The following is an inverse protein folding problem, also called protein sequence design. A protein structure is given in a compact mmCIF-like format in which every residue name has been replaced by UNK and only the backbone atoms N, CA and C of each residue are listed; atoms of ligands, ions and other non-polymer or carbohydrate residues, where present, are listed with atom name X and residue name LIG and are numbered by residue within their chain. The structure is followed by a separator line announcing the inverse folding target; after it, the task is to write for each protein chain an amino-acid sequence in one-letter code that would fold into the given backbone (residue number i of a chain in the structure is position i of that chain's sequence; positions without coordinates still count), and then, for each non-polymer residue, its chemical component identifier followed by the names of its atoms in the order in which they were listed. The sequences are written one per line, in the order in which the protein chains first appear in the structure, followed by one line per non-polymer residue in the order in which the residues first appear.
data_IF_673818860267
#
_entry.id   IF_673818860267
#
_cell.length_a   1.000
_cell.length_b   1.000
_cell.length_c   1.000
_cell.angle_alpha   90.00
_cell.angle_beta   90.00
_cell.angle_gamma   90.00
#
_symmetry.space_group_name_H-M   'P 1'
#
loop_
_entity.id
_entity.type
_entity.pdbx_description
1 polymer ?
#
# COMPACT_ATOMS: atom_id res chain seq x y z
N UNK A 1 -5.90 -2.40 -1.38
CA UNK A 1 -7.17 -2.02 -0.91
C UNK A 1 -6.93 -1.58 0.55
N UNK A 2 -7.64 -0.28 1.66
CA UNK A 2 -7.49 -0.36 2.72
C UNK A 2 -9.16 -0.01 3.00
N UNK A 3 -8.99 -0.29 4.62
CA UNK A 3 -10.59 0.48 5.19
C UNK A 3 -10.50 1.88 5.53
N UNK A 4 -11.53 2.75 5.95
CA UNK A 4 -11.82 3.76 5.97
C UNK A 4 -10.99 4.78 4.91
N UNK A 5 -11.96 6.20 4.47
CA UNK A 5 -11.91 7.14 4.00
C UNK A 5 -10.74 8.20 5.13
N UNK A 6 -9.31 8.81 3.89
CA UNK A 6 -8.53 9.51 4.24
C UNK A 6 -9.64 11.04 4.17
N UNK A 7 -9.31 11.74 4.89
CA UNK A 7 -9.02 13.09 4.89
C UNK A 7 -8.76 13.98 3.51
N UNK A 8 -8.26 13.23 3.00
CA UNK A 8 -7.62 13.80 1.86
C UNK A 8 -7.15 12.81 1.28
N UNK A 9 -8.16 13.02 -0.02
CA UNK A 9 -8.16 12.00 -1.11
C UNK A 9 -6.64 11.60 -2.25
N UNK A 10 -5.36 12.33 -2.00
CA UNK A 10 -4.18 12.13 -2.59
C UNK A 10 -3.42 13.07 -1.18
N UNK A 11 -1.85 12.28 -1.47
CA UNK A 11 -1.18 12.57 -0.47
C UNK A 11 0.22 12.27 -0.22
N UNK A 12 0.95 12.73 0.09
CA UNK A 12 2.57 12.13 0.15
C UNK A 12 3.10 11.98 1.94
N UNK A 13 3.59 10.63 2.16
CA UNK A 13 3.95 9.75 3.13
C UNK A 13 5.42 9.76 3.24
N UNK A 14 5.90 10.76 4.13
CA UNK A 14 7.31 10.56 4.21
C UNK A 14 7.95 10.24 5.95
N UNK A 15 8.45 9.01 6.06
CA UNK A 15 8.71 8.99 7.36
C UNK A 15 10.26 8.55 7.42
N UNK A 16 10.96 7.69 9.09
CA UNK A 16 11.73 7.20 8.66
C UNK A 16 11.32 5.78 9.21
N UNK A 17 12.79 5.24 9.17
CA UNK A 17 12.00 3.43 9.18
C UNK A 17 13.38 2.47 9.53
N UNK A 18 13.07 1.78 10.13
CA UNK A 18 13.95 0.49 10.69
C UNK A 18 13.25 -0.88 10.36
N UNK A 19 13.78 -1.90 10.08
CA UNK A 19 13.75 -2.97 9.79
C UNK A 19 14.19 -3.56 11.23
N UNK A 20 13.33 -4.22 12.20
CA UNK A 20 12.99 -4.85 13.20
C UNK A 20 12.84 -6.43 13.29
N UNK A 21 13.72 -7.47 13.08
CA UNK A 21 13.13 -8.67 12.47
C UNK A 21 12.67 -9.18 11.31
N UNK A 22 11.43 -9.38 11.25
CA UNK A 22 10.10 -9.34 10.44
C UNK A 22 9.50 -8.26 10.29
N UNK A 23 9.76 -7.06 11.32
CA UNK A 23 8.59 -6.02 11.15
C UNK A 23 9.53 -5.01 10.25
N UNK A 24 8.88 -3.89 9.76
CA UNK A 24 9.19 -2.37 10.00
C UNK A 24 8.48 -1.79 11.17
N UNK A 25 9.07 -0.29 11.63
CA UNK A 25 8.80 0.23 12.20
C UNK A 25 9.15 1.68 11.54
N UNK A 26 7.92 2.29 12.10
CA UNK A 26 8.19 3.90 12.22
C UNK A 26 8.90 4.51 13.21
N UNK A 27 9.96 5.49 13.06
CA UNK A 27 10.95 5.69 13.74
C UNK A 27 11.05 7.38 13.42
N UNK A 28 11.65 7.86 14.43
CA UNK A 28 12.44 9.12 14.46
C UNK A 28 13.57 9.20 13.43
N UNK A 29 13.87 10.35 12.79
CA UNK A 29 14.88 10.28 12.10
C UNK A 29 16.36 10.37 12.62
N UNK A 30 16.52 10.33 13.30
CA UNK A 30 17.69 10.22 14.88
C UNK A 30 17.50 8.90 15.00
N UNK A 31 17.07 7.81 14.90
CA UNK A 31 17.09 6.83 15.03
C UNK A 31 18.25 5.71 14.60
N UNK A 32 19.57 4.92 15.34
CA UNK A 32 20.36 4.45 14.75
C UNK A 32 20.12 3.69 13.89
N UNK A 33 20.68 3.73 12.11
CA UNK A 33 19.96 2.99 10.89
C UNK A 33 18.69 3.20 10.38
N UNK A 34 17.89 4.27 10.57
CA UNK A 34 16.91 5.06 10.24
C UNK A 34 16.78 5.66 8.74
N UNK A 35 16.21 4.92 8.14
CA UNK A 35 16.00 5.48 6.24
C UNK A 35 14.92 5.80 6.41
N UNK A 36 15.14 7.22 4.95
CA UNK A 36 13.84 7.80 4.81
C UNK A 36 13.33 7.23 3.61
N UNK A 37 11.89 6.77 3.99
CA UNK A 37 10.90 6.20 3.31
C UNK A 37 9.39 7.21 2.46
N UNK A 38 9.75 7.33 1.50
CA UNK A 38 8.76 8.27 1.15
C UNK A 38 7.81 7.96 -0.14
N UNK A 39 6.24 7.63 -0.16
CA UNK A 39 5.50 7.37 -1.12
C UNK A 39 4.36 8.37 -1.35
N UNK A 40 3.41 8.45 -2.45
CA UNK A 40 2.40 9.35 -2.80
C UNK A 40 1.56 8.22 -2.89
N UNK A 41 0.37 8.45 -2.56
CA UNK A 41 -0.98 7.91 -2.59
C UNK A 41 -1.96 8.77 -3.04
N UNK A 42 -3.06 7.97 -3.83
CA UNK A 42 -4.28 8.71 -4.56
C UNK A 42 -5.31 7.78 -4.47
N UNK A 43 -6.54 8.27 -3.90
CA UNK A 43 -7.91 7.27 -3.60
C UNK A 43 -8.48 7.17 -4.65
N UNK A 44 -8.24 6.10 -5.44
CA UNK A 44 -8.81 5.50 -6.96
C UNK A 44 -11.02 5.82 -6.49
N UNK A 45 -10.88 5.04 -5.81
CA UNK A 45 -12.27 4.29 -5.63
C UNK A 45 -13.13 4.02 -4.33
N UNK A 46 -14.23 4.16 -4.22
CA UNK A 46 -14.97 3.73 -2.78
C UNK A 46 -15.91 2.77 -3.19
N UNK A 47 -15.83 2.05 -2.46
CA UNK A 47 -16.74 0.77 -2.61
C UNK A 47 -16.99 -0.06 -1.38
N UNK A 48 -18.58 -0.07 -1.23
CA UNK A 48 -19.10 -0.77 0.55
C UNK A 48 -18.23 -0.32 1.49
N UNK A 49 -17.31 0.61 1.58
CA UNK A 49 -16.98 1.12 3.21
C UNK A 49 -15.07 0.26 2.83
N UNK A 50 -14.66 -0.05 1.46
CA UNK A 50 -13.45 0.00 1.34
C UNK A 50 -12.78 1.23 0.23
N UNK A 51 -11.63 1.25 0.32
CA UNK A 51 -10.45 2.53 0.02
C UNK A 51 -9.98 1.95 -1.13
N UNK A 52 -9.67 1.77 -2.49
CA UNK A 52 -8.97 1.32 -3.11
C UNK A 52 -7.84 2.80 -4.05
N UNK A 53 -6.38 2.59 -3.65
CA UNK A 53 -5.67 3.33 -3.56
C UNK A 53 -4.29 3.55 -4.50
N UNK A 54 -4.31 4.00 -5.57
CA UNK A 54 -2.75 3.64 -6.14
C UNK A 54 -2.12 4.43 -5.35
N UNK A 55 -0.64 3.57 -5.08
CA UNK A 55 0.59 4.34 -4.49
C UNK A 55 1.66 3.82 -5.22
N UNK A 56 2.41 5.30 -5.36
CA UNK A 56 3.28 5.35 -6.21
C UNK A 56 4.80 5.46 -5.19
N UNK A 57 5.59 4.58 -5.42
CA UNK A 57 6.85 4.58 -4.47
C UNK A 57 8.52 5.49 -4.95
N UNK A 58 8.92 6.56 -3.63
CA UNK A 58 9.83 6.88 -4.18
C UNK A 58 11.01 6.34 -3.82
N UNK A 59 10.95 5.80 -2.80
CA UNK A 59 11.69 4.51 -2.22
C UNK A 59 11.37 3.42 -2.21
N UNK A 60 12.14 2.26 -1.45
CA UNK A 60 11.27 0.87 -1.58
C UNK A 60 12.41 -0.16 -0.51
N UNK A 61 11.96 0.38 0.57
CA UNK A 61 11.76 -0.28 2.29
C UNK A 61 10.83 -1.47 2.41
N UNK A 62 11.92 -1.99 3.64
CA UNK A 62 11.10 -3.74 3.92
C UNK A 62 9.82 -3.06 4.46
N UNK A 63 8.45 -3.41 3.71
CA UNK A 63 7.43 -3.35 3.94
C UNK A 63 6.79 -2.00 4.65
N UNK A 64 7.10 -1.03 3.16
CA UNK A 64 7.27 0.03 3.26
C UNK A 64 5.86 0.70 3.35
N UNK A 65 5.08 0.46 2.11
CA UNK A 65 3.69 0.43 2.15
C UNK A 65 2.86 0.31 3.35
N UNK A 66 2.97 -0.80 3.61
CA UNK A 66 2.14 -1.30 4.93
C UNK A 66 2.21 -0.69 5.98
N UNK A 67 3.54 -0.69 6.10
CA UNK A 67 3.73 0.14 7.33
C UNK A 67 3.15 1.47 7.40
N UNK A 68 3.34 1.93 6.39
CA UNK A 68 3.52 3.87 6.33
C UNK A 68 2.11 4.18 5.93
N UNK A 69 1.33 3.16 5.28
CA UNK A 69 -0.28 3.36 5.12
C UNK A 69 -1.07 2.54 6.66
N UNK A 70 -0.76 1.75 7.06
CA UNK A 70 -1.32 1.59 8.71
C UNK A 70 -0.77 2.79 9.42
N UNK A 71 0.13 3.34 9.99
CA UNK A 71 0.49 4.78 10.30
C UNK A 71 -0.20 5.76 10.31
N UNK A 72 -0.56 6.05 9.09
CA UNK A 72 -1.22 6.70 8.83
C UNK A 72 -2.77 6.93 8.47
N UNK A 73 -3.17 6.14 9.47
CA UNK A 73 -4.65 6.03 9.90
C UNK A 73 -5.38 4.83 8.35
N UNK A 74 -4.25 4.50 7.68
CA UNK A 74 -5.14 3.90 6.35
C UNK A 74 -4.31 2.65 6.34
N UNK A 75 -4.96 1.65 6.97
CA UNK A 75 -4.19 -0.58 7.35
C UNK A 75 -5.06 -0.77 5.86
N UNK A 76 -3.93 -1.82 5.59
CA UNK A 76 -4.46 -2.72 4.56
C UNK A 76 -5.15 -3.87 4.92
N UNK A 77 -5.96 -4.09 3.66
CA UNK A 77 -7.21 -5.10 4.66
C UNK A 77 -6.36 -6.55 3.76
N UNK A 78 -6.62 -7.11 5.41
CA UNK A 78 -5.85 -8.73 5.25
C UNK A 78 -4.14 -8.80 5.83
N UNK A 79 -4.01 -7.61 6.05
CA UNK A 79 -2.93 -7.37 6.64
C UNK A 79 -2.41 -7.75 8.42
N UNK A 80 -2.16 -9.10 8.30
CA UNK A 80 -1.97 -9.56 9.87
C UNK A 80 -0.86 -9.00 10.80
N UNK A 81 -0.38 -8.24 10.49
CA UNK A 81 1.13 -7.12 10.82
C UNK A 81 1.17 -6.23 11.33
N UNK A 82 0.58 -5.35 10.58
CA UNK A 82 0.25 -4.03 10.56
C UNK A 82 -1.31 -3.07 10.89
N UNK A 83 -2.15 -4.22 10.46
CA UNK A 83 -3.60 -3.69 11.06
C UNK A 83 -3.78 -3.73 12.27
N UNK A 84 -5.01 -2.64 12.99
CA UNK A 84 -5.53 -3.61 14.15
C UNK A 84 -6.55 -4.22 14.04
N UNK A 85 -7.00 -4.55 14.88
CA UNK A 85 -7.50 -5.49 15.84
C UNK A 85 -9.25 -5.67 14.64
N UNK A 86 -9.72 -4.25 14.93
CA UNK A 86 -11.10 -3.87 14.05
C UNK A 86 -10.94 -4.46 12.59
N UNK A 87 -9.46 -4.07 11.98
CA UNK A 87 -9.47 -4.39 10.69
C UNK A 87 -9.11 -6.12 10.22
N UNK A 88 -8.37 -6.58 11.45
CA UNK A 88 -8.23 -7.53 11.04
C UNK A 88 -9.91 -8.73 11.09
N UNK A 89 -10.64 -8.08 11.85
CA UNK A 89 -11.77 -9.06 12.26
C UNK A 89 -12.53 -8.99 10.89
N UNK A 90 -12.69 -7.74 10.45
CA UNK A 90 -13.47 -7.05 8.90
C UNK A 90 -12.67 -7.52 7.87
N UNK A 91 -11.73 -8.15 7.86
CA UNK A 91 -10.56 -8.94 7.08
C UNK A 91 -11.27 -10.41 7.03
N UNK A 92 -11.01 -10.92 8.23
CA UNK A 92 -11.28 -11.86 8.31
C UNK A 92 -12.48 -12.43 8.21
N UNK A 93 -14.26 -11.80 8.22
CA UNK A 93 -15.31 -11.36 8.09
C UNK A 93 -15.54 -11.49 6.73
N UNK A 94 -14.82 -11.83 6.13
CA UNK A 94 -14.86 -10.74 4.55
C UNK A 94 -14.10 -12.12 4.01
N UNK A 95 -13.57 -13.00 3.99
CA UNK A 95 -12.65 -13.56 3.53
C UNK A 95 -11.39 -13.28 2.89
N UNK A 96 -10.89 -12.11 3.49
CA UNK A 96 -9.59 -11.34 3.21
C UNK A 96 -8.34 -12.35 3.79
N UNK A 97 -7.96 -13.20 3.41
CA UNK A 97 -6.97 -14.14 4.18
C UNK A 97 -5.46 -13.06 3.67
N UNK A 98 -5.49 -12.37 2.36
CA UNK A 98 -3.99 -12.14 2.17
C UNK A 98 -4.01 -9.99 2.04
N UNK A 99 -2.62 -9.93 2.56
CA UNK A 99 -2.72 -8.52 2.31
C UNK A 99 -3.22 -8.04 0.63
N UNK A 100 -4.32 -7.11 0.95
CA UNK A 100 -4.49 -6.70 -0.17
C UNK A 100 -3.79 -5.50 -1.01
N UNK A 101 -3.09 -5.94 -1.57
CA UNK A 101 -1.74 -5.17 -2.09
C UNK A 101 -1.42 -6.05 -3.39
N UNK A 102 -0.93 -5.15 -5.04
CA UNK A 102 -1.05 -5.66 -5.66
C UNK A 102 0.10 -4.67 -6.80
N UNK A 103 1.39 -4.98 -6.91
CA UNK A 103 2.09 -4.48 -8.30
C UNK A 103 1.63 -4.40 -9.24
N UNK A 104 0.92 -3.66 -9.71
CA UNK A 104 0.20 -3.12 -11.01
C UNK A 104 0.84 -2.56 -11.97
N UNK A 105 1.97 -1.99 -11.93
CA UNK A 105 2.41 -1.05 -12.72
C UNK A 105 4.18 -1.26 -12.30
N UNK A 106 5.05 -1.31 -13.71
CA UNK A 106 6.17 -0.75 -13.20
C UNK A 106 7.11 -0.60 -14.43
N UNK A 107 7.71 0.84 -14.05
CA UNK A 107 8.65 1.21 -15.14
C UNK A 107 10.24 1.35 -14.71
N UNK A 108 10.95 1.05 -15.56
CA UNK A 108 12.55 0.89 -15.94
C UNK A 108 12.92 1.48 -16.91
N UNK A 109 14.42 1.08 -17.09
CA UNK A 109 15.03 1.30 -18.11
C UNK A 109 15.85 -0.16 -17.84
N UNK A 110 15.79 -0.12 -19.26
CA UNK A 110 16.30 -1.50 -19.74
C UNK A 110 18.02 -1.67 -19.62
N UNK A 111 18.42 -2.49 -18.67
CA UNK A 111 20.08 -2.14 -18.79
C UNK A 111 21.27 -2.29 -19.98
N UNK A 112 20.99 -2.85 -20.83
CA UNK A 112 21.78 -3.25 -21.96
C UNK A 112 21.10 -2.14 -23.30
N UNK A 113 20.07 -1.95 -23.74
CA UNK A 113 19.29 -1.34 -24.63
C UNK A 113 19.16 0.64 -24.20
N UNK A 114 18.76 0.65 -22.77
CA UNK A 114 19.18 2.32 -22.45
C UNK A 114 17.23 2.43 -22.05
N UNK A 115 16.62 2.03 -23.19
CA UNK A 115 15.61 1.77 -24.03
C UNK A 115 13.96 2.49 -21.67
N UNK A 116 13.20 2.77 -22.24
CA UNK A 116 12.32 2.93 -21.13
C UNK A 116 11.19 2.04 -21.51
N UNK A 117 11.24 1.20 -20.34
CA UNK A 117 10.03 -0.20 -20.47
C UNK A 117 8.84 0.22 -19.10
N UNK A 118 7.90 -0.30 -19.73
CA UNK A 118 6.62 -0.36 -18.76
C UNK A 118 5.78 -0.93 -18.67
N UNK A 119 5.54 -1.85 -17.53
CA UNK A 119 4.81 -3.37 -17.67
C UNK A 119 3.67 -2.49 -16.86
N UNK A 120 2.71 -3.08 -17.37
CA UNK A 120 0.95 -2.64 -16.52
C UNK A 120 0.14 -4.06 -16.38
N UNK A 121 -0.30 -4.69 -15.60
CA UNK A 121 -1.48 -5.42 -14.90
C UNK A 121 -2.25 -4.91 -14.33
N UNK A 122 -3.72 -5.47 -15.05
CA UNK A 122 -4.76 -5.55 -13.94
C UNK A 122 -4.56 -5.95 -12.33
N UNK A 123 -4.86 -5.14 -10.76
CA UNK A 123 -4.94 -6.19 -9.87
C UNK A 123 -5.29 -7.10 -9.83
N UNK A 124 -5.26 -8.58 -9.70
CA UNK A 124 -6.57 -9.48 -9.17
C UNK A 124 -6.57 -10.23 -7.82
N UNK A 125 -7.32 -10.49 -8.06
CA UNK A 125 -7.93 -11.38 -6.40
C UNK A 125 -9.68 -10.28 -6.05
N UNK A 126 -10.31 -11.38 -5.28
CA UNK A 126 -11.18 -10.62 -4.98
C UNK A 126 -11.85 -9.42 -4.83
N UNK A 127 -10.71 -9.29 -3.62
CA UNK A 127 -10.90 -8.39 -2.49
C UNK A 127 -10.60 -6.93 -4.03
N UNK A 128 -10.00 -6.70 -5.15
CA UNK A 128 -10.03 -6.07 -5.83
C UNK A 128 -11.33 -5.62 -6.93
N UNK A 129 -12.33 -7.15 -7.08
CA UNK A 129 -13.24 -7.30 -7.82
C UNK A 129 -14.36 -6.43 -7.90
N UNK A 130 -14.21 -5.91 -5.97
CA UNK A 130 -15.19 -4.99 -5.70
C UNK A 130 -15.52 -4.11 -6.62
N UNK A 131 -14.25 -3.09 -6.45
CA UNK A 131 -14.31 -1.97 -7.60
C UNK A 131 -14.55 -2.19 -9.40
N UNK A 132 -14.38 -3.79 -9.73
CA UNK A 132 -14.41 -3.32 -11.13
C UNK A 132 -15.69 -3.47 -11.69
N UNK A 133 -16.89 -3.46 -10.54
CA UNK A 133 -18.10 -3.14 -11.55
C UNK A 133 -18.74 -1.43 -11.66
N UNK A 134 -18.18 -0.97 -12.58
CA UNK A 134 -18.69 0.66 -12.89
C UNK A 134 -17.25 1.70 -13.07
N UNK A 135 -16.44 1.24 -13.54
CA UNK A 135 -15.45 2.31 -14.02
C UNK A 135 -14.25 0.95 -14.49
N UNK A 136 -13.93 1.44 -16.60
CA UNK A 136 -12.46 0.52 -16.76
C UNK A 136 -11.51 1.01 -15.59
N UNK A 137 -11.00 0.40 -14.87
CA UNK A 137 -10.02 0.68 -14.35
C UNK A 137 -8.80 0.06 -14.91
#
# INVERSE_FOLDING_TARGET
VAFNQPLVQEGMLEDYMIKEGSLAKIVTADTPGAKKAVLHYKLMAMEKGRALYEVRLETGRFHQIRAQMAHAGMPLLGDKKYADAAIRIYSEMHGIQNVALCACKLKLIHPGSGEEMLFVIKPAGDVFRVFEKGKDI
#
